data_IF_920956620032
#
_entry.id   IF_920956620032
#
_cell.length_a   1.000
_cell.length_b   1.000
_cell.length_c   1.000
_cell.angle_alpha   90.00
_cell.angle_beta   90.00
_cell.angle_gamma   90.00
#
_symmetry.space_group_name_H-M   'P 1'
#
loop_
_entity.id
_entity.type
_entity.pdbx_description
1 polymer ?
#
# COMPACT_ATOMS: atom_id res chain seq x y z
N UNK A 1 17.59 -19.79 16.33
CA UNK A 1 18.90 -19.71 17.17
C UNK A 1 18.26 -19.92 18.66
N UNK A 2 16.95 -19.99 19.04
CA UNK A 2 16.83 -20.27 20.72
C UNK A 2 16.72 -21.76 20.94
N UNK A 3 15.75 -22.40 20.18
CA UNK A 3 15.77 -23.71 19.95
C UNK A 3 17.33 -24.37 20.02
N UNK A 4 18.33 -24.34 19.13
CA UNK A 4 19.46 -24.66 18.82
C UNK A 4 20.01 -24.90 20.01
N UNK A 5 20.17 -23.61 21.00
CA UNK A 5 20.68 -23.17 22.01
C UNK A 5 20.10 -24.56 22.91
N UNK A 6 19.57 -24.67 23.23
CA UNK A 6 19.46 -25.90 24.34
C UNK A 6 19.94 -27.50 23.70
N UNK A 7 20.17 -27.26 21.96
CA UNK A 7 21.26 -28.38 22.25
C UNK A 7 22.78 -27.70 21.89
N UNK A 8 23.43 -26.64 22.46
CA UNK A 8 24.09 -26.30 22.18
C UNK A 8 24.98 -26.06 20.91
N UNK A 9 24.35 -26.39 19.64
CA UNK A 9 24.87 -26.14 18.45
C UNK A 9 24.91 -24.71 18.19
N UNK A 10 26.05 -24.66 17.46
CA UNK A 10 26.95 -22.94 17.16
C UNK A 10 25.98 -22.85 15.99
N UNK A 11 25.71 -21.41 15.51
CA UNK A 11 25.16 -20.92 14.13
C UNK A 11 25.78 -21.57 13.31
N UNK A 12 27.35 -21.81 13.31
CA UNK A 12 28.24 -22.40 12.25
C UNK A 12 28.02 -23.60 12.01
N UNK A 13 27.31 -24.25 13.18
CA UNK A 13 27.64 -25.77 12.67
C UNK A 13 25.78 -26.67 12.03
N UNK A 14 25.41 -25.38 11.98
CA UNK A 14 23.92 -25.47 11.48
C UNK A 14 23.59 -26.54 10.23
N UNK A 15 23.30 -28.14 10.40
CA UNK A 15 23.63 -28.31 9.16
C UNK A 15 21.53 -28.78 8.43
N UNK A 16 21.37 -28.96 7.28
CA UNK A 16 19.88 -28.82 6.89
C UNK A 16 19.20 -30.22 7.96
N UNK A 17 19.95 -30.89 8.27
CA UNK A 17 19.37 -32.37 9.29
C UNK A 17 18.35 -31.69 10.07
N UNK A 18 19.06 -30.49 10.51
CA UNK A 18 18.57 -29.80 12.07
C UNK A 18 17.60 -28.53 11.71
N UNK A 19 17.31 -28.33 10.22
CA UNK A 19 15.94 -27.83 10.18
C UNK A 19 14.97 -28.88 9.84
N UNK A 20 14.03 -29.37 10.45
CA UNK A 20 12.73 -30.06 10.66
C UNK A 20 11.83 -29.27 10.73
N UNK A 21 10.34 -29.29 10.44
CA UNK A 21 9.59 -28.94 10.65
C UNK A 21 8.97 -28.65 11.99
N UNK A 22 9.33 -29.39 12.89
CA UNK A 22 9.28 -29.35 14.33
C UNK A 22 10.15 -28.25 14.66
N UNK A 23 11.16 -28.18 14.13
CA UNK A 23 12.21 -27.27 14.71
C UNK A 23 11.95 -25.84 14.24
N UNK A 24 11.36 -26.01 13.30
CA UNK A 24 10.81 -24.77 12.56
C UNK A 24 9.78 -23.93 12.70
N UNK A 25 8.53 -24.87 13.56
CA UNK A 25 7.27 -24.84 14.07
C UNK A 25 8.07 -24.37 15.70
N UNK A 26 8.97 -24.42 16.53
CA UNK A 26 9.40 -24.59 17.51
C UNK A 26 10.21 -22.66 17.60
N UNK A 27 10.85 -22.95 16.64
CA UNK A 27 11.23 -21.24 16.02
C UNK A 27 10.44 -20.18 16.01
N UNK A 28 9.81 -21.05 14.83
CA UNK A 28 8.60 -19.66 15.24
C UNK A 28 7.27 -19.43 16.44
N UNK A 29 7.05 -20.45 17.02
CA UNK A 29 6.57 -19.83 18.41
C UNK A 29 7.19 -19.41 19.24
N UNK A 30 9.03 -19.30 19.63
CA UNK A 30 9.05 -18.86 20.62
C UNK A 30 9.59 -17.78 19.91
N UNK A 31 9.61 -17.13 18.49
CA UNK A 31 9.35 -15.79 18.15
C UNK A 31 8.19 -15.38 18.61
N UNK A 32 7.35 -15.52 18.26
CA UNK A 32 5.94 -14.88 18.76
C UNK A 32 5.82 -14.68 20.09
N UNK A 33 6.31 -15.59 21.30
CA UNK A 33 6.16 -15.54 22.29
C UNK A 33 7.12 -14.56 23.02
N UNK A 34 8.26 -15.03 22.26
CA UNK A 34 9.56 -14.00 23.04
C UNK A 34 9.70 -12.03 22.44
N UNK A 35 9.31 -12.16 21.22
CA UNK A 35 9.65 -10.85 20.14
C UNK A 35 8.02 -10.43 20.48
N UNK A 36 7.35 -10.89 20.80
CA UNK A 36 5.33 -10.67 21.22
C UNK A 36 5.08 -10.47 19.31
N UNK A 37 6.01 -11.21 17.81
CA UNK A 37 5.43 -10.98 17.03
C UNK A 37 4.60 -11.28 16.75
N UNK A 38 3.77 -10.07 15.40
CA UNK A 38 1.80 -10.72 14.71
C UNK A 38 2.34 -11.86 14.01
N UNK A 39 1.50 -12.61 13.60
CA UNK A 39 1.45 -13.72 13.06
C UNK A 39 1.79 -13.46 11.17
N UNK A 40 1.67 -12.37 10.65
CA UNK A 40 2.16 -11.98 9.71
C UNK A 40 3.67 -11.93 9.49
N UNK A 41 4.23 -11.32 10.85
CA UNK A 41 5.88 -11.36 10.63
C UNK A 41 6.23 -13.14 10.89
N UNK A 42 5.33 -13.62 11.63
CA UNK A 42 5.72 -14.85 11.91
C UNK A 42 5.48 -15.56 10.44
N UNK A 43 4.49 -15.22 9.82
CA UNK A 43 4.21 -16.20 7.98
C UNK A 43 5.25 -15.48 7.70
N UNK A 44 6.02 -14.47 7.21
CA UNK A 44 7.19 -13.86 6.70
C UNK A 44 8.47 -14.69 6.77
N UNK A 45 8.64 -14.72 7.81
CA UNK A 45 9.88 -15.68 8.78
C UNK A 45 10.32 -17.07 8.24
N UNK A 46 8.79 -17.84 7.75
CA UNK A 46 8.42 -19.31 7.18
C UNK A 46 8.17 -19.06 5.96
N UNK A 47 7.96 -17.91 5.06
CA UNK A 47 8.36 -17.62 3.71
C UNK A 47 9.56 -17.37 3.65
N UNK A 48 10.48 -17.12 4.43
CA UNK A 48 11.85 -17.09 3.87
C UNK A 48 12.52 -18.53 3.92
N UNK A 49 12.25 -19.46 5.13
CA UNK A 49 12.64 -20.68 5.26
C UNK A 49 12.16 -21.83 4.17
N UNK A 50 11.03 -21.38 3.38
CA UNK A 50 10.49 -22.04 2.55
C UNK A 50 11.18 -21.71 1.32
N UNK A 51 11.57 -20.32 0.86
CA UNK A 51 12.45 -20.16 -0.55
C UNK A 51 13.62 -20.82 -0.20
N UNK A 52 14.19 -20.44 0.85
CA UNK A 52 15.61 -21.34 0.92
C UNK A 52 15.50 -22.82 0.73
N UNK A 53 14.63 -23.44 1.86
CA UNK A 53 14.43 -25.12 0.99
C UNK A 53 13.94 -25.05 -0.52
N UNK A 54 13.26 -24.41 -0.68
CA UNK A 54 13.11 -24.51 -2.65
C UNK A 54 14.26 -24.42 -3.44
N UNK A 55 15.02 -23.51 -2.75
CA UNK A 55 16.51 -23.09 -3.61
C UNK A 55 17.49 -24.16 -3.69
N UNK A 56 17.30 -25.00 -2.18
CA UNK A 56 18.24 -25.98 -1.67
C UNK A 56 17.79 -27.30 -2.64
N UNK A 57 16.44 -27.47 -2.67
CA UNK A 57 15.72 -28.86 -3.11
C UNK A 57 15.73 -28.62 -5.07
N UNK A 58 16.01 -27.44 -5.54
CA UNK A 58 16.09 -27.07 -6.98
C UNK A 58 17.87 -27.79 -7.42
N UNK A 59 18.67 -27.14 -6.28
CA UNK A 59 19.79 -26.68 -6.66
C UNK A 59 20.81 -28.60 -6.26
N UNK A 60 20.07 -29.08 -5.50
CA UNK A 60 20.48 -30.43 -4.87
C UNK A 60 19.29 -31.33 -4.46
N UNK A 61 19.84 -32.59 -5.84
CA UNK A 61 18.43 -33.53 -5.82
C UNK A 61 18.21 -34.54 -4.76
N UNK A 62 19.78 -34.85 -3.92
CA UNK A 62 19.32 -35.28 -2.49
C UNK A 62 18.46 -34.80 -1.58
N UNK A 63 18.42 -33.76 -1.73
CA UNK A 63 17.65 -32.70 -0.46
C UNK A 63 15.93 -32.37 -1.12
N UNK A 64 15.53 -33.00 -2.11
CA UNK A 64 14.20 -32.82 -2.67
C UNK A 64 13.43 -33.11 -1.77
N UNK A 65 13.23 -34.19 -0.85
CA UNK A 65 12.22 -34.75 -0.19
C UNK A 65 12.39 -34.10 1.37
N UNK A 66 13.50 -33.50 1.67
CA UNK A 66 13.77 -32.38 2.66
C UNK A 66 12.91 -31.60 2.63
N UNK A 67 13.31 -31.00 1.00
CA UNK A 67 12.50 -29.54 0.49
C UNK A 67 10.70 -29.67 0.76
N UNK A 68 10.25 -31.03 0.53
CA UNK A 68 9.16 -31.17 0.57
C UNK A 68 8.81 -31.26 2.30
N UNK A 69 9.25 -31.65 2.69
CA UNK A 69 8.88 -32.00 4.24
C UNK A 69 9.09 -30.75 4.88
N UNK A 70 9.79 -29.73 4.54
CA UNK A 70 10.08 -28.30 4.98
C UNK A 70 8.65 -27.39 4.50
N UNK A 71 8.11 -27.77 3.56
CA UNK A 71 6.48 -27.00 3.17
C UNK A 71 5.13 -27.21 3.78
N UNK A 72 5.54 -28.69 4.30
CA UNK A 72 4.35 -29.17 5.46
C UNK A 72 4.13 -28.26 6.58
N UNK A 73 5.01 -27.75 7.00
CA UNK A 73 4.82 -26.55 8.45
C UNK A 73 3.60 -25.36 7.75
N UNK A 74 2.66 -25.46 8.87
CA UNK A 74 1.67 -24.59 8.20
C UNK A 74 1.64 -23.53 8.21
N UNK A 75 1.09 -22.27 7.69
CA UNK A 75 1.41 -20.85 7.68
C UNK A 75 -0.38 -20.84 8.39
N UNK A 76 -0.20 -19.52 9.48
CA UNK A 76 -1.17 -19.12 10.42
C UNK A 76 -2.22 -18.08 10.03
N UNK A 77 -2.94 -18.61 9.83
CA UNK A 77 -4.29 -17.70 9.78
C UNK A 77 -4.71 -16.19 10.42
N UNK A 78 -4.62 -15.35 9.31
CA UNK A 78 -4.69 -13.86 10.37
C UNK A 78 -5.64 -13.07 9.57
N UNK A 79 -6.29 -12.57 10.37
CA UNK A 79 -6.92 -11.27 9.37
C UNK A 79 -6.45 -10.20 9.01
N UNK A 80 -6.52 -9.88 8.31
CA UNK A 80 -5.90 -8.88 7.36
C UNK A 80 -6.28 -7.25 8.26
N UNK A 81 -5.70 -6.72 8.30
CA UNK A 81 -5.54 -5.18 8.89
C UNK A 81 -6.44 -4.53 7.96
N UNK A 82 -7.14 -3.89 8.21
CA UNK A 82 -7.96 -2.83 7.25
C UNK A 82 -6.83 -1.78 6.50
N UNK A 83 -6.92 -1.32 5.58
CA UNK A 83 -5.84 -0.36 4.86
C UNK A 83 -6.35 0.65 5.71
N UNK A 84 -5.15 1.36 6.19
CA UNK A 84 -5.20 3.05 7.22
C UNK A 84 -4.90 3.82 5.94
N UNK A 85 -6.09 5.05 6.00
CA UNK A 85 -5.75 6.04 4.93
C UNK A 85 -6.29 7.60 5.99
N UNK A 86 -6.19 8.12 5.64
CA UNK A 86 -5.81 9.64 5.67
C UNK A 86 -7.11 10.13 5.07
N UNK A 87 -8.84 10.68 5.77
CA UNK A 87 -9.76 11.82 4.57
C UNK A 87 -9.22 12.50 4.53
N UNK A 88 -10.03 13.45 3.77
CA UNK A 88 -9.01 15.05 2.94
C UNK A 88 -9.26 16.13 3.87
N UNK A 89 -9.52 15.94 5.04
CA UNK A 89 -9.48 17.05 6.43
C UNK A 89 -8.01 16.64 7.04
N UNK A 90 -7.68 15.63 7.51
CA UNK A 90 -6.53 15.20 7.86
C UNK A 90 -5.28 15.34 6.73
N UNK A 91 -5.64 14.90 5.83
CA UNK A 91 -4.51 15.25 4.70
C UNK A 91 -4.21 16.73 4.05
N UNK A 92 -5.36 17.55 4.49
CA UNK A 92 -4.98 18.99 3.93
C UNK A 92 -3.88 19.42 5.47
N UNK A 93 -4.69 18.86 6.35
CA UNK A 93 -3.87 19.62 7.69
C UNK A 93 -2.50 19.35 7.62
N UNK A 94 -2.42 17.97 7.52
CA UNK A 94 -0.96 17.43 6.98
C UNK A 94 0.14 18.41 6.49
N UNK A 95 -0.84 18.63 5.04
CA UNK A 95 0.34 19.33 4.32
C UNK A 95 0.62 20.88 4.55
N UNK A 96 -0.87 21.59 5.59
CA UNK A 96 -0.60 22.77 5.90
C UNK A 96 0.43 22.80 7.07
N UNK A 97 0.58 22.02 7.85
CA UNK A 97 1.48 21.66 9.14
C UNK A 97 3.06 22.43 8.59
N UNK A 98 3.77 21.92 7.85
CA UNK A 98 4.97 22.65 7.75
C UNK A 98 4.86 24.24 7.32
N UNK A 99 5.98 24.80 8.49
CA UNK A 99 6.10 26.21 8.03
C UNK A 99 7.08 26.91 7.13
N UNK A 100 6.36 27.20 5.83
CA UNK A 100 6.67 27.20 4.59
C UNK A 100 7.66 28.75 4.63
N UNK A 101 7.45 29.20 5.35
CA UNK A 101 8.55 30.68 5.64
C UNK A 101 10.17 30.13 5.71
N UNK A 102 10.37 29.01 6.32
CA UNK A 102 11.68 28.43 6.52
C UNK A 102 11.86 27.38 5.53
N UNK A 103 12.99 27.37 4.82
CA UNK A 103 13.64 26.21 4.01
C UNK A 103 13.26 25.19 4.11
N UNK A 104 14.00 24.57 4.93
CA UNK A 104 13.43 23.34 5.63
C UNK A 104 11.70 22.80 5.17
N UNK A 105 11.14 23.52 5.91
CA UNK A 105 9.59 23.31 5.56
C UNK A 105 9.00 23.47 4.60
N UNK A 106 9.53 24.45 3.78
CA UNK A 106 9.13 24.54 2.34
C UNK A 106 9.65 22.98 1.47
N UNK A 107 10.97 22.67 1.99
CA UNK A 107 11.00 21.65 1.33
C UNK A 107 9.95 20.35 1.63
N UNK A 108 9.67 20.52 2.83
CA UNK A 108 9.29 19.30 3.21
C UNK A 108 7.38 19.80 2.90
N UNK A 109 7.33 20.33 2.61
CA UNK A 109 6.05 20.35 2.52
C UNK A 109 5.86 20.23 0.85
N UNK A 110 7.03 20.60 0.03
CA UNK A 110 6.92 20.16 -1.46
C UNK A 110 7.12 18.51 -1.28
N UNK A 111 7.74 18.19 -0.69
CA UNK A 111 7.67 16.70 -0.30
C UNK A 111 6.19 15.84 -0.04
N UNK A 112 5.78 16.50 0.97
CA UNK A 112 4.20 15.90 1.34
C UNK A 112 3.47 16.03 0.18
N UNK A 113 3.51 17.74 -0.30
CA UNK A 113 2.60 17.59 -1.35
C UNK A 113 2.96 16.26 -2.65
N UNK A 114 4.68 16.47 -3.14
CA UNK A 114 4.57 15.11 -4.26
C UNK A 114 4.26 13.75 -3.69
N UNK A 115 4.90 13.27 -2.59
CA UNK A 115 3.55 11.92 -2.40
C UNK A 115 2.30 11.74 -2.22
N UNK A 116 1.96 13.13 -1.84
CA UNK A 116 0.23 12.69 -1.98
C UNK A 116 -0.13 12.49 -3.21
N UNK A 117 0.19 13.63 -4.45
CA UNK A 117 -0.22 13.87 -5.84
C UNK A 117 0.40 12.43 -6.73
N UNK A 118 1.28 12.02 -6.33
CA UNK A 118 2.35 10.85 -7.19
C UNK A 118 1.75 9.40 -6.29
N UNK A 119 1.51 9.62 -5.45
CA UNK A 119 1.82 7.94 -4.61
C UNK A 119 3.00 7.45 -4.36
N UNK A 120 3.85 8.03 -4.41
CA UNK A 120 5.45 7.38 -5.01
C UNK A 120 5.95 6.59 -3.68
N UNK A 121 6.25 5.94 -3.68
CA UNK A 121 6.77 5.13 -2.36
C UNK A 121 8.22 5.80 -1.74
N UNK A 122 8.61 6.00 -0.40
CA UNK A 122 9.88 6.89 -0.12
C UNK A 122 10.93 6.28 -0.79
N UNK A 123 11.30 5.22 -1.35
CA UNK A 123 12.60 5.25 -1.72
C UNK A 123 12.59 5.88 -3.20
N UNK A 124 11.71 5.82 -3.98
CA UNK A 124 11.14 6.47 -5.13
C UNK A 124 11.32 8.02 -5.19
N UNK A 125 10.61 8.44 -4.10
CA UNK A 125 11.05 10.47 -3.36
C UNK A 125 12.17 10.53 -3.56
N UNK A 126 13.05 9.37 -2.29
CA UNK A 126 14.35 9.92 -1.81
C UNK A 126 15.57 10.02 -3.29
N UNK A 127 15.09 8.74 -4.19
CA UNK A 127 16.19 8.74 -5.41
C UNK A 127 15.47 9.42 -6.47
N UNK A 128 14.56 10.46 -6.62
CA UNK A 128 14.22 11.26 -7.58
C UNK A 128 15.04 12.31 -7.97
N UNK A 129 15.51 12.48 -9.45
CA UNK A 129 16.50 13.38 -9.83
C UNK A 129 15.85 14.68 -10.47
N UNK A 130 16.70 15.71 -10.80
CA UNK A 130 16.16 16.80 -11.75
C UNK A 130 16.15 16.50 -12.97
N UNK A 131 16.42 15.55 -13.36
CA UNK A 131 16.49 15.22 -14.63
C UNK A 131 14.79 14.20 -15.24
N UNK A 132 14.39 13.59 -13.92
CA UNK A 132 13.19 13.17 -13.79
C UNK A 132 12.11 13.69 -14.35
N UNK A 133 11.97 15.32 -13.99
CA UNK A 133 11.00 15.91 -13.52
C UNK A 133 10.96 16.88 -15.11
N UNK A 134 9.47 16.40 -15.99
CA UNK A 134 9.38 17.28 -17.04
C UNK A 134 8.27 18.59 -16.81
N UNK A 135 8.91 19.41 -16.25
CA UNK A 135 8.13 20.86 -16.09
C UNK A 135 7.31 21.24 -16.70
N UNK A 136 7.30 21.26 -18.04
CA UNK A 136 6.49 21.85 -19.04
C UNK A 136 5.58 21.14 -19.52
N UNK A 137 5.47 19.74 -19.45
CA UNK A 137 4.53 18.75 -19.66
C UNK A 137 4.05 18.39 -18.24
N UNK A 138 4.38 18.69 -17.30
CA UNK A 138 3.95 18.52 -16.04
C UNK A 138 3.67 16.91 -15.87
N UNK A 139 4.69 16.34 -15.93
CA UNK A 139 5.14 14.76 -16.05
C UNK A 139 6.45 14.38 -14.96
N UNK A 140 6.18 13.83 -14.44
CA UNK A 140 7.30 13.07 -13.50
C UNK A 140 7.73 11.91 -13.75
N UNK A 141 9.04 11.39 -14.34
CA UNK A 141 9.16 9.57 -13.94
C UNK A 141 9.73 9.38 -13.40
N UNK A 142 9.08 8.23 -12.81
CA UNK A 142 9.13 7.62 -11.12
C UNK A 142 9.97 6.01 -11.76
N UNK A 143 11.51 5.70 -10.65
CA UNK A 143 11.84 4.58 -11.09
C UNK A 143 11.06 3.61 -10.10
N UNK A 144 11.34 2.77 -10.30
CA UNK A 144 10.17 1.54 -9.52
C UNK A 144 11.43 0.20 -8.75
N UNK A 145 11.35 -0.55 -8.27
CA UNK A 145 11.79 -1.88 -8.20
C UNK A 145 11.88 -2.78 -9.09
N UNK A 146 12.72 -3.18 -9.36
CA UNK A 146 13.01 -3.92 -10.54
C UNK A 146 13.48 -3.23 -12.09
N UNK A 147 13.78 -1.84 -12.39
CA UNK A 147 13.84 -0.91 -13.30
C UNK A 147 12.71 -0.50 -13.91
N UNK A 148 11.43 -0.88 -13.20
CA UNK A 148 10.23 -0.57 -13.78
C UNK A 148 9.89 1.02 -13.20
N UNK A 149 9.39 2.10 -14.97
CA UNK A 149 9.38 3.12 -14.47
C UNK A 149 7.81 3.50 -15.18
N UNK A 150 7.54 4.54 -14.69
CA UNK A 150 6.16 5.64 -14.90
C UNK A 150 6.08 6.26 -14.62
N UNK A 151 5.04 6.86 -15.80
CA UNK A 151 4.95 8.41 -15.78
C UNK A 151 3.60 9.02 -14.42
N UNK A 152 3.78 9.77 -13.94
CA UNK A 152 2.88 10.14 -13.19
C UNK A 152 2.66 12.01 -14.01
N UNK A 153 1.36 12.29 -13.68
CA UNK A 153 1.24 14.04 -14.12
C UNK A 153 1.01 14.64 -12.79
N UNK A 154 1.92 16.00 -12.39
CA UNK A 154 2.06 16.66 -11.93
C UNK A 154 0.53 17.52 -11.55
N UNK A 155 0.47 18.04 -10.51
CA UNK A 155 -0.15 19.07 -10.36
C UNK A 155 0.16 20.68 -10.66
N UNK A 156 -0.63 21.57 -11.05
CA UNK A 156 0.30 22.94 -10.85
C UNK A 156 0.96 23.44 -9.83
N UNK A 157 0.11 23.38 -8.45
CA UNK A 157 0.33 23.61 -7.41
C UNK A 157 2.22 22.69 -6.92
N UNK A 158 1.88 21.72 -7.08
CA UNK A 158 3.40 20.52 -6.86
C UNK A 158 4.60 21.13 -7.85
N UNK A 159 4.67 21.58 -9.19
CA UNK A 159 5.24 21.66 -10.00
C UNK A 159 5.78 23.11 -9.68
N UNK A 160 5.01 23.98 -9.19
CA UNK A 160 5.12 25.58 -8.71
C UNK A 160 6.16 25.52 -7.57
N UNK A 161 5.57 24.42 -6.52
CA UNK A 161 6.63 24.06 -5.46
C UNK A 161 8.24 23.33 -5.66
N UNK A 162 7.60 22.42 -6.56
CA UNK A 162 9.30 21.52 -7.17
C UNK A 162 10.11 22.90 -7.88
N UNK A 163 9.39 23.53 -9.02
CA UNK A 163 10.70 24.43 -9.40
C UNK A 163 11.33 25.15 -8.87
N UNK A 164 10.46 25.34 -7.41
CA UNK A 164 11.04 26.71 -6.46
C UNK A 164 12.37 25.82 -5.51
N UNK A 165 12.43 24.29 -5.43
CA UNK A 165 13.28 23.09 -5.02
C UNK A 165 14.11 23.18 -5.88
N UNK A 166 14.15 23.66 -6.87
CA UNK A 166 15.24 22.70 -8.02
C UNK A 166 16.04 24.38 -8.60
N UNK A 167 15.21 25.34 -8.40
CA UNK A 167 16.15 26.59 -8.48
C UNK A 167 17.37 26.53 -8.85
N UNK A 168 18.48 26.54 -9.95
CA UNK A 168 19.53 27.06 -9.97
C UNK A 168 20.68 25.72 -9.66
N UNK A 169 19.80 24.36 -9.16
CA UNK A 169 20.70 23.33 -9.41
C UNK A 169 21.18 22.52 -10.56
N UNK A 170 22.10 21.41 -10.34
CA UNK A 170 22.19 20.53 -11.64
C UNK A 170 20.88 19.65 -11.97
N UNK A 171 21.17 19.20 -13.15
CA UNK A 171 19.86 18.41 -13.62
C UNK A 171 20.41 16.48 -12.86
N UNK A 172 21.22 16.30 -12.82
CA UNK A 172 21.70 15.06 -11.87
C UNK A 172 22.19 15.34 -10.86
N UNK A 173 20.93 15.89 -9.78
CA UNK A 173 21.35 15.99 -8.40
C UNK A 173 19.98 15.67 -8.23
N UNK A 174 19.51 15.10 -6.66
CA UNK A 174 18.06 14.95 -6.09
C UNK A 174 17.67 15.61 -5.67
N UNK A 175 16.51 15.91 -6.40
CA UNK A 175 14.84 16.80 -5.69
C UNK A 175 15.12 17.40 -4.47
N UNK A 176 14.85 16.10 -3.59
CA UNK A 176 14.79 16.35 -2.07
C UNK A 176 16.14 16.36 -1.43
N UNK A 177 16.76 16.93 -0.98
CA UNK A 177 17.83 17.29 0.14
C UNK A 177 17.58 17.83 1.65
N UNK A 178 18.57 17.07 2.37
CA UNK A 178 18.71 17.47 3.35
C UNK A 178 18.90 18.64 4.44
N UNK A 179 19.17 18.94 5.41
CA UNK A 179 20.07 20.31 6.02
C UNK A 179 21.48 20.26 6.12
N UNK A 180 22.31 19.29 5.49
CA UNK A 180 23.26 19.38 5.02
C UNK A 180 23.55 19.18 2.93
N UNK A 181 22.96 19.59 2.67
CA UNK A 181 22.79 19.76 1.23
C UNK A 181 23.22 17.72 0.59
N UNK A 182 22.78 16.92 1.39
CA UNK A 182 22.43 15.39 1.08
C UNK A 182 21.08 15.11 0.48
N UNK A 183 20.73 14.18 -0.49
CA UNK A 183 20.06 13.68 -1.07
C UNK A 183 19.14 12.91 0.48
N UNK A 184 18.08 13.44 0.34
CA UNK A 184 16.86 12.65 1.74
C UNK A 184 17.16 11.29 1.25
N UNK A 185 17.06 10.80 2.74
CA UNK A 185 16.86 8.92 3.21
C UNK A 185 15.75 8.29 2.36
N UNK A 186 15.09 7.68 2.99
CA UNK A 186 14.16 6.99 2.64
C UNK A 186 13.31 7.52 4.33
N UNK A 187 14.58 6.54 4.93
CA UNK A 187 14.54 7.02 6.66
C UNK A 187 13.89 8.47 7.15
N UNK A 188 14.46 9.30 7.10
CA UNK A 188 14.41 10.67 6.21
C UNK A 188 13.06 11.28 6.22
N UNK A 189 12.09 10.28 4.86
CA UNK A 189 11.16 10.81 5.05
C UNK A 189 10.05 10.57 5.93
N UNK A 190 10.13 9.14 6.49
CA UNK A 190 9.42 8.36 7.15
C UNK A 190 9.31 9.24 8.25
N UNK A 191 10.35 10.12 9.03
CA UNK A 191 10.92 11.08 10.20
C UNK A 191 10.31 11.81 9.97
N UNK A 192 10.09 12.50 8.57
CA UNK A 192 9.20 14.15 8.17
C UNK A 192 7.78 13.57 8.28
N UNK A 193 7.47 12.77 7.86
CA UNK A 193 5.79 12.18 7.98
C UNK A 193 5.06 12.16 9.08
N UNK A 194 6.12 11.27 10.03
CA UNK A 194 5.92 11.09 11.08
C UNK A 194 6.18 12.14 12.21
N UNK A 195 7.00 12.92 11.89
CA UNK A 195 7.26 14.90 12.62
C UNK A 195 5.59 15.48 12.39
N UNK A 196 5.37 15.27 11.33
CA UNK A 196 3.98 17.00 10.80
C UNK A 196 2.97 15.68 11.34
N UNK A 197 2.64 14.02 11.39
CA UNK A 197 1.34 13.40 11.62
C UNK A 197 1.72 13.30 13.30
N UNK A 198 2.14 13.64 14.05
CA UNK A 198 2.47 14.37 15.22
C UNK A 198 1.74 15.41 15.62
N UNK A 199 2.37 16.79 15.04
CA UNK A 199 1.84 17.54 14.91
C UNK A 199 0.94 18.17 14.92
N UNK A 200 -0.01 17.49 13.87
CA UNK A 200 -1.25 17.71 13.43
C UNK A 200 -2.43 16.93 14.12
N UNK A 201 -1.83 15.87 14.78
CA UNK A 201 -2.50 14.79 16.05
C UNK A 201 -3.09 15.87 17.41
N UNK A 202 -2.52 16.50 16.97
CA UNK A 202 -3.13 17.58 18.23
C UNK A 202 -4.29 18.23 18.02
N UNK A 203 -4.72 18.47 16.48
CA UNK A 203 -6.15 18.96 16.27
C UNK A 203 -6.48 17.97 15.73
N UNK A 204 -6.45 17.09 15.12
CA UNK A 204 -6.67 15.73 14.79
C UNK A 204 -6.33 14.44 15.46
N UNK A 205 -6.68 14.05 16.45
CA UNK A 205 -6.66 13.21 17.58
C UNK A 205 -6.75 11.65 16.85
N UNK A 206 -7.91 11.57 15.07
CA UNK A 206 -8.20 10.26 14.73
C UNK A 206 -7.01 9.60 14.15
N UNK A 207 -6.21 10.96 13.75
CA UNK A 207 -4.20 10.16 13.62
C UNK A 207 -3.23 9.40 14.15
N UNK A 208 -3.86 9.66 15.42
CA UNK A 208 -2.88 8.84 16.50
C UNK A 208 -3.04 7.06 16.43
N UNK A 209 -4.52 6.95 16.17
CA UNK A 209 -5.12 5.63 15.61
C UNK A 209 -4.61 5.07 14.35
N UNK A 210 -4.20 6.26 13.80
CA UNK A 210 -3.73 5.38 12.26
C UNK A 210 -1.88 5.70 12.38
N UNK A 211 -1.31 4.57 11.79
CA UNK A 211 -0.01 4.40 11.97
C UNK A 211 0.41 5.50 10.38
N UNK A 212 0.40 6.47 10.56
CA UNK A 212 0.99 7.44 9.50
C UNK A 212 2.36 7.31 9.09
N UNK A 213 2.73 7.07 7.72
CA UNK A 213 3.43 6.55 7.19
C UNK A 213 3.81 7.04 5.50
N UNK A 214 4.45 7.22 5.00
CA UNK A 214 4.92 7.64 3.57
C UNK A 214 4.11 6.50 2.70
N UNK A 215 3.73 5.26 2.57
CA UNK A 215 2.52 4.02 2.61
C UNK A 215 1.23 4.59 3.25
N UNK A 216 1.08 5.23 4.24
CA UNK A 216 -0.36 5.22 4.15
C UNK A 216 -0.84 6.90 3.19
N UNK A 217 0.33 7.82 3.24
CA UNK A 217 -0.24 9.04 2.66
C UNK A 217 -0.25 8.19 0.95
N UNK A 218 0.59 6.94 0.15
CA UNK A 218 0.05 6.36 -0.81
C UNK A 218 -1.11 5.87 -0.52
N UNK A 219 -1.36 5.19 -0.08
CA UNK A 219 -3.00 4.26 0.20
C UNK A 219 -4.09 5.43 0.64
N UNK A 220 -4.05 6.66 0.90
CA UNK A 220 -4.76 8.13 1.23
C UNK A 220 -4.86 8.52 -0.62
N UNK A 221 -3.67 8.68 -1.72
CA UNK A 221 -3.65 8.76 -3.02
C UNK A 221 -4.77 7.64 -3.67
N UNK A 222 -4.50 6.73 -3.13
CA UNK A 222 -5.48 5.71 -4.27
C UNK A 222 -6.75 5.71 -3.79
N UNK A 223 -7.11 5.76 -2.50
CA UNK A 223 -8.58 6.29 -2.19
C UNK A 223 -9.02 7.25 -2.57
N UNK A 224 -8.64 8.25 -2.28
CA UNK A 224 -8.83 9.67 -2.92
C UNK A 224 -9.30 9.67 -4.60
N UNK A 225 -8.46 8.93 -5.35
CA UNK A 225 -8.67 8.94 -6.86
C UNK A 225 -9.76 8.41 -6.87
N UNK A 226 -9.86 6.53 -6.18
CA UNK A 226 -11.27 6.18 -6.40
C UNK A 226 -12.27 6.68 -5.83
N UNK A 227 -12.07 7.48 -4.78
CA UNK A 227 -13.15 8.19 -4.68
C UNK A 227 -13.25 9.50 -5.23
N UNK A 228 -13.33 9.67 -6.06
CA UNK A 228 -13.41 10.75 -7.50
C UNK A 228 -13.61 9.97 -8.83
N UNK A 229 -13.98 9.12 -8.65
CA UNK A 229 -14.45 8.18 -10.02
C UNK A 229 -13.34 7.90 -10.95
N UNK A 230 -12.04 7.47 -10.64
CA UNK A 230 -10.83 7.41 -10.83
C UNK A 230 -10.86 5.59 -11.24
N UNK A 231 -10.92 5.09 -12.44
CA UNK A 231 -11.02 3.42 -13.01
C UNK A 231 -9.49 2.89 -12.14
N UNK A 232 -10.40 1.92 -11.56
CA UNK A 232 -8.85 0.60 -10.87
C UNK A 232 -7.43 0.28 -11.70
N UNK A 233 -7.93 0.83 -13.01
CA UNK A 233 -6.57 -0.44 -13.59
C UNK A 233 -5.68 1.31 -13.90
N UNK A 234 -6.25 2.59 -14.14
CA UNK A 234 -5.77 3.74 -14.28
C UNK A 234 -4.84 4.00 -12.88
N UNK A 235 -5.50 3.54 -11.51
CA UNK A 235 -4.56 3.69 -10.27
C UNK A 235 -3.63 2.78 -10.09
N UNK A 236 -4.26 1.82 -10.51
CA UNK A 236 -3.26 1.02 -10.73
C UNK A 236 -1.60 0.84 -11.34
N UNK A 237 -1.92 1.98 -12.79
CA UNK A 237 -0.81 2.23 -13.52
C UNK A 237 -0.24 3.34 -12.68
N UNK A 238 -1.29 4.16 -12.33
CA UNK A 238 -0.27 5.63 -11.81
C UNK A 238 0.65 5.04 -10.43
N UNK A 239 -0.24 4.37 -9.29
CA UNK A 239 0.82 3.61 -8.21
C UNK A 239 1.91 2.25 -9.09
N UNK A 240 1.73 2.01 -10.00
CA UNK A 240 2.82 1.23 -10.57
C UNK A 240 3.06 -0.30 -9.81
N UNK A 241 1.53 -0.49 -9.96
CA UNK A 241 1.11 -2.20 -8.95
C UNK A 241 1.50 -3.26 -9.98
N UNK A 242 2.14 -4.22 -9.46
CA UNK A 242 2.52 -5.23 -10.28
C UNK A 242 1.41 -6.00 -10.17
N UNK A 243 0.70 -6.76 -9.12
CA UNK A 243 -0.23 -6.97 -8.64
C UNK A 243 -1.67 -6.65 -8.92
N UNK A 244 -2.58 -7.19 -9.22
CA UNK A 244 -4.19 -6.61 -9.20
C UNK A 244 -4.47 -6.43 -7.79
N UNK A 245 -4.18 -7.71 -7.09
CA UNK A 245 -4.59 -8.07 -6.08
C UNK A 245 -4.24 -6.57 -4.63
N UNK A 246 -3.01 -5.98 -5.03
CA UNK A 246 -2.59 -4.98 -4.03
C UNK A 246 -3.50 -3.38 -4.09
N UNK A 247 -4.44 -3.66 -5.49
CA UNK A 247 -5.11 -2.51 -6.11
C UNK A 247 -6.58 -2.67 -5.54
N UNK A 248 -6.82 -3.84 -5.76
CA UNK A 248 -8.24 -4.52 -5.35
C UNK A 248 -8.76 -3.84 -3.85
N UNK A 249 -8.22 -4.05 -3.04
CA UNK A 249 -8.05 -3.49 -1.76
C UNK A 249 -8.77 -2.60 -1.21
N UNK A 250 -8.55 -1.31 -2.17
CA UNK A 250 -9.02 -0.23 -2.33
C UNK A 250 -10.52 -0.47 -2.60
N UNK A 251 -10.86 -0.99 -3.37
CA UNK A 251 -12.39 -1.15 -3.93
C UNK A 251 -13.20 -1.88 -2.64
N UNK A 252 -12.41 -2.50 -1.86
CA UNK A 252 -13.08 -2.82 -0.52
C UNK A 252 -14.13 -1.84 0.20
N UNK A 253 -13.26 -1.01 0.08
CA UNK A 253 -13.21 0.59 1.13
C UNK A 253 -14.11 1.05 1.24
N UNK A 254 -15.21 1.40 -0.42
CA UNK A 254 -15.78 2.22 -1.14
C UNK A 254 -17.13 1.85 -1.17
N UNK A 255 -17.83 1.77 0.17
CA UNK A 255 -19.00 1.67 0.18
C UNK A 255 -20.15 2.50 -0.63
N UNK A 256 -20.09 4.10 -0.55
CA UNK A 256 -20.34 4.92 -1.79
C UNK A 256 -20.33 4.71 -2.85
N UNK A 257 -19.35 4.09 -3.80
CA UNK A 257 -19.10 3.73 -4.54
C UNK A 257 -19.87 2.54 -5.55
N UNK A 258 -20.21 1.53 -4.41
CA UNK A 258 -21.30 0.52 -4.57
C UNK A 258 -22.82 0.80 -4.11
N UNK A 259 -22.54 1.89 -3.55
CA UNK A 259 -23.81 1.49 -3.31
C UNK A 259 -24.65 2.70 -5.12
N UNK A 260 -23.55 3.53 -5.34
CA UNK A 260 -23.47 4.60 -6.29
C UNK A 260 -23.96 3.71 -7.76
N UNK A 261 -22.91 2.78 -7.85
CA UNK A 261 -22.87 1.95 -8.78
C UNK A 261 -24.39 0.73 -9.16
N UNK A 262 -24.93 0.16 -7.59
CA UNK A 262 -26.54 -0.40 -7.86
C UNK A 262 -27.33 0.69 -7.76
N UNK A 263 -27.39 1.79 -7.51
CA UNK A 263 -28.57 2.78 -7.74
C UNK A 263 -28.37 2.81 -9.43
N UNK A 264 -27.40 2.95 -10.61
CA UNK A 264 -26.92 3.05 -11.73
C UNK A 264 -27.66 2.25 -12.04
N UNK A 265 -27.63 0.60 -11.60
CA UNK A 265 -28.32 -0.23 -12.02
C UNK A 265 -29.64 -0.82 -11.13
N UNK A 266 -30.56 -0.46 -10.60
CA UNK A 266 -31.55 -0.09 -10.61
C UNK A 266 -32.77 -0.06 -11.54
N UNK A 267 -32.70 -1.50 -11.73
CA UNK A 267 -34.33 -1.40 -12.65
C UNK A 267 -35.38 -0.85 -12.23
N UNK A 268 -35.85 0.27 -12.85
CA UNK A 268 -37.39 0.36 -12.48
C UNK A 268 -38.26 -0.61 -12.43
N UNK A 269 -38.38 -1.31 -11.58
CA UNK A 269 -39.46 -2.29 -11.38
C UNK A 269 -41.20 -1.38 -11.77
N UNK A 270 -41.04 -0.87 -12.89
CA UNK A 270 -42.56 -0.67 -13.13
C UNK A 270 -43.48 -1.69 -12.36
N UNK A 271 -43.97 -1.20 -11.51
CA UNK A 271 -45.04 -2.02 -10.46
C UNK A 271 -46.20 -1.86 -11.73
N UNK A 272 -46.08 -3.26 -12.60
CA UNK A 272 -47.51 -3.62 -13.13
C UNK A 272 -48.15 -3.99 -12.07
N UNK A 273 -48.66 -3.31 -11.11
CA UNK A 273 -49.48 -4.13 -10.59
C UNK A 273 -50.83 -3.21 -10.99
N UNK A 274 -51.86 -3.85 -11.98
CA UNK A 274 -52.26 -3.90 -12.20
C UNK A 274 -52.24 -5.63 -12.79
N UNK A 275 -53.37 -6.16 -12.14
CA UNK A 275 -53.87 -7.56 -12.12
C UNK A 275 -54.71 -7.49 -13.54
N UNK A 276 -54.36 -6.98 -14.43
CA UNK A 276 -55.43 -6.86 -15.77
C UNK A 276 -56.62 -7.63 -16.31
N UNK A 277 -55.59 -9.29 -15.95
CA UNK A 277 -56.77 -9.91 -16.18
C UNK A 277 -57.77 -9.95 -15.04
N UNK A 278 -58.30 -9.59 -14.18
CA UNK A 278 -59.09 -9.65 -13.41
C UNK A 278 -59.84 -8.65 -13.12
N UNK A 279 -59.57 -7.54 -14.41
CA UNK A 279 -60.00 -6.56 -14.78
C UNK A 279 -60.84 -6.69 -16.28
N UNK A 280 -60.71 -7.78 -16.46
CA UNK A 280 -61.11 -8.44 -18.32
C UNK A 280 -62.47 -9.18 -18.34
N UNK A 281 -63.77 -8.44 -18.13
CA UNK A 281 -64.98 -8.95 -17.95
C UNK A 281 -64.93 -10.15 -18.80
N UNK A 282 -64.74 -10.15 -19.96
CA UNK A 282 -65.04 -11.18 -20.90
C UNK A 282 -63.93 -12.47 -20.76
N UNK A 283 -63.02 -12.34 -20.16
CA UNK A 283 -61.58 -13.51 -19.46
C UNK A 283 -62.37 -13.63 -17.83
N UNK A 284 -62.67 -12.92 -17.43
CA UNK A 284 -63.32 -13.46 -15.92
C UNK A 284 -64.58 -14.24 -16.24
N UNK A 285 -65.52 -13.86 -16.95
CA UNK A 285 -66.80 -14.51 -17.34
C UNK A 285 -66.14 -15.97 -18.54
N UNK A 286 -65.82 -15.96 -18.82
CA UNK A 286 -64.99 -17.28 -19.52
C UNK A 286 -64.17 -18.33 -17.88
N UNK A 287 -63.52 -17.88 -17.44
CA UNK A 287 -63.37 -18.32 -16.63
C UNK A 287 -64.51 -18.73 -15.27
N UNK A 288 -65.68 -18.51 -15.10
CA UNK A 288 -66.42 -18.47 -14.04
C UNK A 288 -67.59 -19.41 -15.09
N UNK A 289 -67.59 -19.71 -16.52
CA UNK A 289 -68.11 -20.83 -17.19
C UNK A 289 -67.32 -22.13 -17.70
N UNK A 290 -66.24 -22.59 -16.63
CA UNK A 290 -65.56 -23.36 -16.76
C UNK A 290 -65.35 -23.99 -15.74
#
# INVERSE_FOLDING_TARGET
MTVLKEEKVKAEEILLEHITPDNIILFLENIEKSRKCSASTRNQRLTAIFALSKFVGQNSPEHVEWSRIVHTVPVKKYQKTIITYLDKDEMNALLEAPNRKIGQGRRDYALLLFLYNTGARADEAANLKISDLFMEKKVVCLHGKGNKTRRCPLWKSTVEELKVQIEKRDSSENVFMNRLNQPITRFGIYTIVGKYAKLVAATYPSILQKRVSPHTIRHTTATHLLQAGVDINTIRAWLGHVSVNTTNIYAEINLKMKAEALACCEVECKNHSSKRWKEDEELMSFLDNL
#
